data_IF_977655758257
#
_entry.id   IF_977655758257
#
_cell.length_a   1.000
_cell.length_b   1.000
_cell.length_c   1.000
_cell.angle_alpha   90.00
_cell.angle_beta   90.00
_cell.angle_gamma   90.00
#
_symmetry.space_group_name_H-M   'P 1'
#
loop_
_entity.id
_entity.type
_entity.pdbx_description
1 polymer ?
#
# COMPACT_ATOMS: atom_id res chain seq x y z
N UNK A 1 71.30 26.51 -24.51
CA UNK A 1 69.87 25.42 -24.55
C UNK A 1 68.83 25.84 -23.87
N UNK A 2 67.91 25.75 -24.17
CA UNK A 2 66.55 26.37 -22.68
C UNK A 2 65.73 25.45 -22.56
N UNK A 3 65.93 24.56 -21.48
CA UNK A 3 65.36 23.05 -21.04
C UNK A 3 63.82 23.72 -20.87
N UNK A 4 62.30 23.55 -21.57
CA UNK A 4 61.19 23.68 -21.02
C UNK A 4 60.98 22.94 -20.02
N UNK A 5 60.57 23.90 -19.02
CA UNK A 5 60.30 23.62 -17.98
C UNK A 5 58.85 22.85 -18.00
N UNK A 6 58.74 21.52 -17.29
CA UNK A 6 57.67 20.98 -17.26
C UNK A 6 56.27 21.56 -16.60
N UNK A 7 55.54 21.61 -17.38
CA UNK A 7 54.48 22.29 -16.80
C UNK A 7 53.22 20.95 -16.50
N UNK A 8 53.49 21.42 -15.02
CA UNK A 8 52.16 20.11 -14.36
C UNK A 8 51.03 20.30 -14.87
N UNK A 9 50.17 19.39 -15.56
CA UNK A 9 49.36 19.25 -16.00
C UNK A 9 47.70 18.83 -14.68
N UNK A 10 47.01 20.42 -14.74
CA UNK A 10 46.40 20.22 -13.67
C UNK A 10 45.50 18.50 -13.86
N UNK A 11 45.09 17.61 -12.54
CA UNK A 11 44.48 16.96 -12.57
C UNK A 11 42.88 17.20 -12.73
N UNK A 12 42.39 15.90 -13.69
CA UNK A 12 41.21 16.15 -14.13
C UNK A 12 40.08 16.43 -13.23
N UNK A 13 39.14 17.91 -13.27
CA UNK A 13 38.19 17.33 -12.52
C UNK A 13 36.99 16.61 -12.58
N UNK A 14 36.96 16.41 -11.71
CA UNK A 14 35.19 15.51 -11.70
C UNK A 14 33.64 16.63 -11.29
N UNK A 15 32.57 16.81 -12.36
CA UNK A 15 32.06 17.58 -12.29
C UNK A 15 30.48 17.15 -11.46
N UNK A 16 30.90 17.18 -10.32
CA UNK A 16 30.16 16.22 -8.62
C UNK A 16 28.63 17.06 -9.30
N UNK A 17 27.74 18.02 -9.75
CA UNK A 17 26.46 18.67 -9.95
C UNK A 17 26.24 17.92 -10.90
N UNK A 18 26.78 17.47 -12.25
CA UNK A 18 26.30 16.24 -12.70
C UNK A 18 25.37 15.28 -12.51
N UNK A 19 26.45 14.48 -11.50
CA UNK A 19 26.15 13.23 -10.65
C UNK A 19 25.14 13.34 -9.67
N UNK A 20 24.93 14.46 -9.45
CA UNK A 20 23.44 15.10 -8.28
C UNK A 20 22.44 15.20 -9.19
N UNK A 21 22.46 15.52 -10.25
CA UNK A 21 21.35 15.84 -10.43
C UNK A 21 20.72 14.30 -11.70
N UNK A 22 21.11 13.74 -11.97
CA UNK A 22 21.10 11.97 -12.28
C UNK A 22 20.73 11.43 -11.24
N UNK A 23 21.47 11.22 -9.76
CA UNK A 23 20.34 10.68 -8.17
C UNK A 23 19.10 10.88 -8.14
N UNK A 24 19.41 13.14 -8.26
CA UNK A 24 17.74 13.25 -7.84
C UNK A 24 16.54 12.81 -8.37
N UNK A 25 16.88 13.06 -10.07
CA UNK A 25 15.79 12.70 -11.22
C UNK A 25 15.91 10.77 -10.67
N UNK A 26 16.22 9.72 -10.54
CA UNK A 26 16.04 8.59 -9.94
C UNK A 26 15.66 8.38 -8.57
N UNK A 27 15.49 9.40 -7.51
CA UNK A 27 14.61 9.45 -6.59
C UNK A 27 13.45 10.19 -6.46
N UNK A 28 13.36 11.02 -7.00
CA UNK A 28 11.91 11.29 -7.88
C UNK A 28 11.31 10.82 -8.61
N UNK A 29 11.74 9.62 -8.90
CA UNK A 29 11.29 8.72 -9.94
C UNK A 29 10.90 7.67 -9.67
N UNK A 30 11.48 7.21 -8.19
CA UNK A 30 11.15 6.19 -7.49
C UNK A 30 10.09 6.94 -6.46
N UNK A 31 10.44 7.81 -6.04
CA UNK A 31 9.25 8.38 -5.16
C UNK A 31 7.85 8.48 -5.69
N UNK A 32 7.79 8.92 -7.21
CA UNK A 32 6.69 8.49 -7.63
C UNK A 32 6.43 7.68 -8.15
N UNK A 33 6.83 6.47 -8.46
CA UNK A 33 6.78 5.07 -8.86
C UNK A 33 6.44 4.28 -7.61
N UNK A 34 6.95 4.84 -6.46
CA UNK A 34 6.35 4.10 -5.30
C UNK A 34 5.00 4.16 -5.11
N UNK A 35 4.39 5.32 -5.34
CA UNK A 35 3.37 5.82 -5.01
C UNK A 35 1.80 5.21 -5.02
N UNK A 36 1.78 3.73 -5.47
CA UNK A 36 1.25 3.20 -5.97
C UNK A 36 0.80 1.85 -5.60
N UNK A 37 1.60 0.96 -4.17
CA UNK A 37 1.64 0.14 -4.15
C UNK A 37 0.74 -0.12 -2.06
N UNK A 38 0.02 1.16 -1.79
CA UNK A 38 -0.88 0.89 -0.70
C UNK A 38 -2.36 1.72 -1.09
N UNK A 39 -2.75 1.02 -2.50
CA UNK A 39 -4.20 1.23 -1.90
C UNK A 39 -4.84 -0.35 -1.51
N UNK A 40 -4.59 -0.64 -0.33
CA UNK A 40 -5.61 -1.74 -0.08
C UNK A 40 -6.62 -0.68 -0.40
N UNK A 41 -7.78 -1.55 -1.23
CA UNK A 41 -9.02 -1.22 -1.69
C UNK A 41 -9.55 -0.72 -0.43
N UNK A 42 -9.70 0.46 0.42
CA UNK A 42 -10.68 1.03 0.99
C UNK A 42 -11.71 1.57 0.25
N UNK A 43 -11.87 1.14 -0.61
CA UNK A 43 -13.82 1.32 -0.84
C UNK A 43 -14.35 2.38 0.19
N UNK A 44 -14.16 3.00 -0.17
CA UNK A 44 -14.81 5.24 0.90
C UNK A 44 -16.43 4.29 0.64
N UNK A 45 -16.60 3.24 1.14
CA UNK A 45 -18.46 3.08 1.64
C UNK A 45 -18.30 4.25 2.16
N UNK A 46 -19.29 4.88 1.77
CA UNK A 46 -20.31 6.28 3.16
C UNK A 46 -21.36 4.80 3.46
N UNK A 47 -21.21 4.56 4.78
CA UNK A 47 -22.05 3.67 5.09
C UNK A 47 -23.16 4.70 5.84
N UNK A 48 -24.33 4.77 5.17
CA UNK A 48 -25.27 5.68 5.81
C UNK A 48 -25.44 5.45 7.02
N UNK A 49 -25.03 6.98 8.49
CA UNK A 49 -25.60 6.46 9.59
C UNK A 49 -26.92 5.88 9.76
N UNK A 50 -27.55 5.42 10.39
CA UNK A 50 -28.61 4.78 10.58
C UNK A 50 -28.76 5.83 11.60
N UNK A 51 -30.52 6.62 12.19
CA UNK A 51 -30.05 7.63 13.26
C UNK A 51 -30.79 6.70 14.17
N UNK A 52 -31.53 5.13 13.81
CA UNK A 52 -32.03 4.27 14.94
C UNK A 52 -30.50 3.37 15.36
N UNK A 53 -30.00 3.53 14.68
CA UNK A 53 -28.60 2.84 15.56
C UNK A 53 -27.86 3.18 16.82
N UNK A 54 -28.32 2.94 17.71
CA UNK A 54 -27.32 3.52 18.98
C UNK A 54 -25.94 2.61 18.42
N UNK A 55 -24.74 3.48 18.58
CA UNK A 55 -23.72 3.34 18.47
C UNK A 55 -23.38 2.69 19.22
N UNK A 56 -23.25 1.14 19.08
CA UNK A 56 -22.83 0.36 19.89
C UNK A 56 -21.36 0.65 20.38
N UNK A 57 -21.26 1.13 21.92
CA UNK A 57 -20.88 1.25 22.56
C UNK A 57 -19.97 -0.03 22.86
N UNK A 58 -19.08 -0.66 21.90
CA UNK A 58 -18.00 -1.82 22.10
C UNK A 58 -17.41 -1.76 21.26
N UNK A 59 -16.30 -0.70 21.68
CA UNK A 59 -14.86 -0.95 21.32
C UNK A 59 -14.43 -2.35 21.00
N UNK A 60 -14.85 -3.49 21.58
CA UNK A 60 -14.07 -4.50 21.20
C UNK A 60 -14.78 -5.87 20.62
N UNK A 61 -15.70 -5.27 19.57
CA UNK A 61 -16.47 -6.48 18.33
C UNK A 61 -15.73 -6.04 17.03
N UNK A 62 -14.34 -6.78 16.94
CA UNK A 62 -13.11 -7.04 15.69
C UNK A 62 -14.64 -7.04 14.85
N UNK A 63 -14.22 -6.29 13.82
CA UNK A 63 -15.00 -6.49 12.40
C UNK A 63 -14.78 -7.55 11.84
N UNK A 64 -15.85 -8.57 11.88
CA UNK A 64 -15.31 -9.59 10.66
C UNK A 64 -15.25 -9.01 8.95
N UNK A 65 -13.80 -9.44 8.53
CA UNK A 65 -13.72 -8.97 7.34
C UNK A 65 -13.35 -10.22 6.67
N UNK A 66 -14.67 -9.85 5.31
CA UNK A 66 -14.46 -10.58 3.87
C UNK A 66 -13.49 -9.81 2.71
N UNK A 67 -13.02 -10.65 2.54
CA UNK A 67 -12.11 -9.52 1.11
C UNK A 67 -12.55 -10.79 -0.28
N UNK A 68 -13.08 -10.36 -0.85
CA UNK A 68 -13.42 -10.99 -2.33
C UNK A 68 -12.78 -10.01 -3.43
N UNK A 69 -12.27 -11.36 -3.93
CA UNK A 69 -11.10 -11.08 -5.25
C UNK A 69 -11.93 -11.55 -6.50
N UNK A 70 -11.34 -10.97 -7.43
CA UNK A 70 -11.87 -11.23 -9.43
C UNK A 70 -11.20 -12.48 -9.60
N UNK A 71 -10.51 -13.52 -8.97
CA UNK A 71 -9.66 -14.69 -9.47
C UNK A 71 -10.03 -15.69 -8.51
N UNK A 72 -9.98 -16.81 -8.62
CA UNK A 72 -9.97 -18.43 -8.29
C UNK A 72 -8.81 -17.97 -6.80
N UNK A 73 -8.88 -18.61 -5.99
CA UNK A 73 -10.37 -18.50 -4.86
C UNK A 73 -11.06 -16.92 -4.88
N UNK A 74 -11.94 -16.82 -5.34
CA UNK A 74 -12.80 -15.98 -5.17
C UNK A 74 -13.10 -15.11 -3.28
N UNK A 75 -13.24 -15.85 -2.31
CA UNK A 75 -13.31 -15.33 -1.59
C UNK A 75 -12.31 -15.47 -0.37
N UNK A 76 -12.16 -14.69 1.11
CA UNK A 76 -11.46 -14.88 1.75
C UNK A 76 -12.04 -14.45 3.16
N UNK A 77 -11.62 -15.38 4.26
CA UNK A 77 -12.00 -14.51 5.44
C UNK A 77 -10.82 -15.15 6.41
N UNK A 78 -10.50 -14.08 7.03
CA UNK A 78 -9.71 -14.09 8.02
C UNK A 78 -7.68 -14.87 6.79
N UNK A 79 -7.95 -13.88 5.77
CA UNK A 79 -6.99 -14.45 4.42
C UNK A 79 -6.48 -16.14 4.81
N UNK A 80 -7.90 -16.91 4.75
CA UNK A 80 -7.89 -18.27 4.05
C UNK A 80 -8.90 -18.33 3.01
N UNK A 81 -8.30 -18.83 2.24
CA UNK A 81 -9.54 -19.07 0.56
C UNK A 81 -10.63 -20.00 1.45
N UNK A 82 -11.94 -19.39 1.01
CA UNK A 82 -13.34 -20.12 1.11
C UNK A 82 -14.27 -20.40 0.56
N UNK A 83 -14.67 -20.84 0.11
CA UNK A 83 -16.17 -21.23 -0.73
C UNK A 83 -17.35 -21.31 -0.59
N UNK A 84 -17.89 -20.12 -1.97
CA UNK A 84 -19.17 -19.62 -1.41
C UNK A 84 -20.68 -19.93 0.06
N UNK A 85 -19.87 -21.24 0.19
CA UNK A 85 -21.22 -22.26 1.14
C UNK A 85 -20.38 -22.03 2.23
N UNK A 86 -19.21 -22.03 2.48
CA UNK A 86 -18.64 -21.79 3.74
C UNK A 86 -18.56 -20.25 3.91
N UNK A 87 -18.77 -18.93 3.40
CA UNK A 87 -19.21 -17.33 3.19
C UNK A 87 -20.09 -17.64 4.04
N UNK A 88 -21.36 -18.30 3.64
CA UNK A 88 -22.86 -18.06 4.10
C UNK A 88 -22.94 -18.81 5.22
N UNK A 89 -22.30 -20.07 5.72
CA UNK A 89 -22.16 -20.40 6.73
C UNK A 89 -21.56 -19.52 7.64
N UNK A 90 -20.33 -18.89 7.17
CA UNK A 90 -19.63 -18.25 8.04
C UNK A 90 -20.63 -16.74 8.73
N UNK A 91 -21.24 -16.47 7.47
CA UNK A 91 -22.09 -15.06 7.83
C UNK A 91 -23.45 -15.39 8.57
N UNK A 92 -24.11 -16.35 8.11
CA UNK A 92 -25.14 -16.75 9.12
C UNK A 92 -24.58 -17.19 10.90
N UNK A 93 -23.79 -17.67 11.09
CA UNK A 93 -23.01 -18.04 12.52
C UNK A 93 -22.68 -16.74 13.17
N UNK A 94 -22.04 -15.76 12.53
CA UNK A 94 -21.62 -14.59 12.75
C UNK A 94 -22.89 -13.85 13.10
N UNK A 95 -23.60 -13.71 12.12
CA UNK A 95 -24.81 -12.58 12.33
C UNK A 95 -25.83 -13.36 13.55
N UNK A 96 -25.95 -14.67 13.72
CA UNK A 96 -26.77 -15.16 15.04
C UNK A 96 -25.54 -15.08 16.23
N UNK A 97 -24.34 -14.87 16.08
CA UNK A 97 -23.13 -14.55 17.35
C UNK A 97 -23.72 -13.46 17.67
N UNK A 98 -23.99 -12.56 17.10
CA UNK A 98 -24.33 -11.18 17.30
C UNK A 98 -25.50 -10.25 16.52
N UNK A 99 -26.56 -11.13 17.07
CA UNK A 99 -28.02 -10.38 17.24
C UNK A 99 -28.30 -8.79 17.33
N UNK A 100 -27.48 -8.09 16.68
CA UNK A 100 -28.40 -6.90 16.90
C UNK A 100 -29.49 -6.85 15.82
#
# INVERSE_FOLDING_TARGET
>A
MKFGKDRKRPAPSVIIVSLIDVLIVVLIFLMVTTHFKSKDAQLKLALPQSKEAKASSSADSKPFLIQVATNMPYFWIENRPVTLDRVQTALTEAARANPK
#
